data_IF_722131257386
#
_entry.id   IF_722131257386
#
_cell.length_a   1.000
_cell.length_b   1.000
_cell.length_c   1.000
_cell.angle_alpha   90.00
_cell.angle_beta   90.00
_cell.angle_gamma   90.00
#
_symmetry.space_group_name_H-M   'P 1'
#
loop_
_entity.id
_entity.type
_entity.pdbx_description
1 polymer ?
#
# COMPACT_ATOMS: atom_id res chain seq x y z
N UNK A 1 40.27 -21.41 -12.85
CA UNK A 1 39.34 -21.84 -13.35
C UNK A 1 38.23 -20.91 -14.19
N UNK A 2 38.14 -21.14 -15.68
CA UNK A 2 37.48 -19.93 -16.54
C UNK A 2 36.34 -18.83 -15.57
N UNK A 3 36.91 -17.78 -16.60
CA UNK A 3 35.78 -16.56 -15.56
C UNK A 3 34.68 -16.65 -15.94
N UNK A 4 33.02 -16.43 -15.52
CA UNK A 4 32.07 -16.28 -16.39
C UNK A 4 31.92 -15.09 -16.87
N UNK A 5 31.33 -15.01 -18.49
CA UNK A 5 31.25 -13.73 -18.71
C UNK A 5 29.97 -13.17 -18.04
N UNK A 6 30.44 -11.84 -17.78
CA UNK A 6 29.43 -11.16 -16.82
C UNK A 6 27.97 -10.74 -17.97
N UNK A 7 27.96 -11.05 -19.18
CA UNK A 7 26.56 -11.27 -20.33
C UNK A 7 25.83 -12.28 -19.25
N UNK A 8 26.39 -13.34 -19.26
CA UNK A 8 25.64 -14.54 -18.37
C UNK A 8 25.20 -14.43 -17.03
N UNK A 9 25.76 -13.68 -15.88
CA UNK A 9 25.39 -13.39 -15.21
C UNK A 9 23.93 -12.42 -15.16
N UNK A 10 24.21 -11.84 -16.18
CA UNK A 10 23.05 -10.62 -16.49
C UNK A 10 21.73 -11.38 -16.95
N UNK A 11 21.98 -12.30 -17.77
CA UNK A 11 21.03 -12.68 -17.96
C UNK A 11 20.02 -13.72 -17.42
N UNK A 12 21.44 -14.05 -15.95
CA UNK A 12 20.47 -14.91 -14.49
C UNK A 12 19.54 -13.91 -13.72
N UNK A 13 20.54 -12.52 -13.66
CA UNK A 13 19.83 -11.26 -12.69
C UNK A 13 18.39 -10.69 -13.76
N UNK A 14 18.44 -11.04 -15.07
CA UNK A 14 17.38 -10.71 -15.44
C UNK A 14 15.80 -12.15 -15.42
N UNK A 15 16.45 -13.06 -15.06
CA UNK A 15 15.55 -14.22 -15.14
C UNK A 15 15.12 -14.38 -13.73
N UNK A 16 15.87 -13.99 -12.29
CA UNK A 16 15.79 -13.60 -11.11
C UNK A 16 14.49 -12.39 -10.91
N UNK A 17 14.52 -11.36 -11.57
CA UNK A 17 13.67 -10.38 -11.67
C UNK A 17 12.77 -10.58 -11.94
N UNK A 18 12.51 -11.35 -12.79
CA UNK A 18 10.96 -12.13 -13.44
C UNK A 18 10.16 -12.80 -12.79
N UNK A 19 10.72 -13.70 -11.61
CA UNK A 19 10.74 -14.63 -10.74
C UNK A 19 9.97 -13.33 -9.33
N UNK A 20 10.91 -12.32 -8.70
CA UNK A 20 10.66 -11.24 -7.94
C UNK A 20 8.79 -10.74 -8.82
N UNK A 21 8.95 -9.92 -9.70
CA UNK A 21 8.31 -9.44 -10.35
C UNK A 21 6.73 -10.37 -10.25
N UNK A 22 6.82 -11.98 -10.35
CA UNK A 22 5.76 -12.75 -10.11
C UNK A 22 5.63 -13.54 -8.70
N UNK A 23 6.25 -12.31 -7.54
CA UNK A 23 6.01 -13.08 -5.98
C UNK A 23 6.56 -14.75 -5.84
N UNK A 24 7.41 -15.25 -6.94
CA UNK A 24 7.65 -16.51 -6.95
C UNK A 24 9.05 -16.88 -6.00
N UNK A 25 9.01 -17.02 -4.86
CA UNK A 25 9.86 -16.73 -3.68
C UNK A 25 10.51 -17.70 -3.58
N UNK A 26 10.49 -18.93 -4.14
CA UNK A 26 11.04 -19.97 -4.28
C UNK A 26 12.47 -20.09 -5.33
N UNK A 27 11.57 -19.80 -6.38
CA UNK A 27 12.77 -19.66 -7.56
C UNK A 27 14.13 -18.40 -7.57
N UNK A 28 12.92 -17.53 -6.95
CA UNK A 28 13.63 -16.20 -6.85
C UNK A 28 14.76 -16.61 -5.59
N UNK A 29 14.25 -17.08 -4.80
CA UNK A 29 15.73 -17.55 -3.83
C UNK A 29 16.96 -18.55 -4.46
N UNK A 30 16.30 -19.30 -5.01
CA UNK A 30 17.08 -20.24 -5.61
C UNK A 30 17.83 -19.73 -6.48
N UNK A 31 17.78 -18.83 -7.81
CA UNK A 31 18.30 -18.03 -8.28
C UNK A 31 19.30 -17.20 -7.60
N UNK A 32 18.77 -16.26 -6.61
CA UNK A 32 19.35 -15.61 -5.72
C UNK A 32 20.68 -16.52 -5.37
N UNK A 33 21.12 -17.24 -5.19
CA UNK A 33 22.03 -17.58 -4.42
C UNK A 33 23.06 -18.35 -5.20
N UNK A 34 22.09 -19.03 -6.27
CA UNK A 34 23.20 -19.22 -7.54
C UNK A 34 24.33 -17.80 -8.07
N UNK A 35 23.13 -16.76 -8.76
CA UNK A 35 24.14 -15.52 -9.20
C UNK A 35 25.35 -14.80 -8.04
N UNK A 36 24.86 -14.85 -6.69
CA UNK A 36 25.64 -14.59 -5.78
C UNK A 36 27.31 -15.80 -6.03
N UNK A 37 27.16 -16.95 -6.25
CA UNK A 37 27.99 -17.66 -6.17
C UNK A 37 28.96 -17.28 -7.69
N UNK A 38 28.57 -17.12 -8.61
CA UNK A 38 28.41 -16.59 -9.77
C UNK A 38 29.53 -15.20 -9.86
N UNK A 39 29.08 -14.08 -9.08
CA UNK A 39 29.62 -13.43 -8.91
C UNK A 39 31.20 -13.31 -8.88
N UNK A 40 31.07 -14.54 -7.75
CA UNK A 40 32.52 -14.72 -7.22
C UNK A 40 33.50 -14.97 -8.07
N UNK A 41 33.36 -15.53 -9.36
CA UNK A 41 33.87 -16.07 -9.99
C UNK A 41 33.64 -15.60 -11.53
N UNK A 42 32.76 -14.55 -11.65
CA UNK A 42 32.66 -13.89 -12.94
C UNK A 42 33.63 -12.65 -13.39
N UNK A 43 33.93 -12.25 -14.51
CA UNK A 43 34.96 -11.45 -15.13
C UNK A 43 34.44 -10.03 -14.72
N UNK A 44 35.06 -8.87 -14.00
CA UNK A 44 35.22 -7.89 -13.33
C UNK A 44 34.33 -7.26 -14.29
N UNK A 45 33.15 -6.63 -13.85
CA UNK A 45 31.97 -5.65 -14.20
C UNK A 45 31.18 -5.38 -13.26
N UNK A 46 31.74 -3.79 -12.97
CA UNK A 46 31.08 -2.91 -11.78
C UNK A 46 29.81 -2.56 -12.06
N UNK A 47 28.86 -2.91 -13.49
CA UNK A 47 27.57 -2.88 -14.37
C UNK A 47 27.05 -3.83 -13.63
N UNK A 48 27.33 -4.84 -13.60
CA UNK A 48 26.90 -6.28 -13.30
C UNK A 48 26.81 -6.73 -12.10
N UNK A 49 27.81 -6.21 -11.04
CA UNK A 49 27.63 -6.06 -9.30
C UNK A 49 26.53 -5.45 -8.96
N UNK A 50 26.75 -3.53 -9.52
CA UNK A 50 25.24 -2.96 -9.17
C UNK A 50 24.33 -3.36 -9.78
N UNK A 51 23.70 -4.33 -10.76
CA UNK A 51 22.71 -4.66 -11.36
C UNK A 51 21.95 -5.81 -10.07
N UNK A 52 23.24 -6.56 -9.62
CA UNK A 52 22.82 -7.45 -9.03
C UNK A 52 22.37 -6.96 -7.33
N UNK A 53 22.99 -5.73 -6.87
CA UNK A 53 22.53 -4.96 -5.67
C UNK A 53 21.61 -4.35 -6.11
N UNK A 54 20.81 -3.86 -6.90
CA UNK A 54 19.62 -3.11 -7.05
C UNK A 54 18.47 -4.35 -7.52
N UNK A 55 18.87 -6.01 -7.67
CA UNK A 55 17.68 -6.51 -7.81
C UNK A 55 17.59 -7.49 -6.27
N UNK A 56 18.91 -7.73 -5.86
CA UNK A 56 18.88 -7.73 -4.28
C UNK A 56 18.07 -6.91 -3.56
N UNK A 57 17.99 -5.46 -3.34
CA UNK A 57 17.07 -4.70 -2.86
C UNK A 57 15.52 -4.95 -3.15
N UNK A 58 15.66 -5.34 -4.35
CA UNK A 58 14.22 -5.45 -5.00
C UNK A 58 13.68 -7.31 -4.29
N UNK A 59 14.49 -7.82 -3.96
CA UNK A 59 14.00 -9.13 -3.70
C UNK A 59 13.59 -8.88 -2.44
N UNK A 60 14.34 -8.05 -0.94
CA UNK A 60 14.00 -7.76 -0.31
C UNK A 60 12.94 -7.56 0.11
N UNK A 61 12.10 -6.45 -0.71
CA UNK A 61 10.95 -5.72 -0.98
C UNK A 61 9.69 -6.79 -1.10
N UNK A 62 9.89 -7.68 -2.11
CA UNK A 62 9.17 -8.80 -2.06
C UNK A 62 9.03 -9.78 -1.07
N UNK A 63 10.10 -9.83 -0.24
CA UNK A 63 9.88 -11.01 0.80
C UNK A 63 9.26 -10.06 1.79
N UNK A 64 9.30 -9.03 2.08
CA UNK A 64 8.60 -8.12 3.33
C UNK A 64 7.54 -8.11 2.44
N UNK A 65 7.02 -7.66 1.41
CA UNK A 65 5.50 -8.01 0.66
C UNK A 65 4.94 -9.29 1.20
N UNK A 66 5.79 -10.35 1.15
CA UNK A 66 4.98 -11.65 0.91
C UNK A 66 4.94 -12.20 2.89
N UNK A 67 5.71 -11.70 3.30
CA UNK A 67 6.19 -12.28 4.77
C UNK A 67 6.65 -10.71 5.95
N UNK A 68 5.65 -10.06 6.23
CA UNK A 68 5.86 -8.64 6.63
C UNK A 68 6.52 -9.03 8.26
N UNK A 69 6.24 -10.19 9.17
CA UNK A 69 6.76 -10.34 10.31
C UNK A 69 7.94 -10.76 10.31
N UNK A 70 8.87 -11.08 9.82
CA UNK A 70 10.22 -11.67 9.05
C UNK A 70 11.30 -11.19 8.80
N UNK A 71 10.82 -9.92 8.15
CA UNK A 71 12.33 -9.49 7.71
C UNK A 71 12.09 -7.58 8.49
N UNK A 72 12.87 -7.69 8.85
CA UNK A 72 13.56 -6.00 9.16
C UNK A 72 14.78 -6.22 8.50
N UNK A 73 14.76 -6.01 7.48
CA UNK A 73 16.56 -5.78 6.46
C UNK A 73 16.70 -4.16 6.51
N UNK A 74 17.64 -3.41 7.40
CA UNK A 74 18.27 -2.71 6.81
C UNK A 74 18.62 -1.90 5.06
N UNK A 75 17.29 -1.47 4.61
CA UNK A 75 16.87 -1.38 3.47
C UNK A 75 18.08 -0.59 2.80
N UNK A 76 18.51 0.58 3.67
CA UNK A 76 19.03 2.03 4.00
C UNK A 76 20.40 1.80 3.33
N UNK A 77 21.07 0.48 3.73
CA UNK A 77 22.21 0.22 3.38
C UNK A 77 22.69 -0.24 1.93
N UNK A 78 21.65 -0.81 1.56
CA UNK A 78 21.54 -1.09 -0.11
C UNK A 78 21.38 -0.29 -0.58
N UNK A 79 20.89 0.98 -0.73
CA UNK A 79 20.57 2.08 -1.29
C UNK A 79 21.48 3.29 -1.23
N UNK A 80 22.50 3.01 0.15
CA UNK A 80 23.84 3.66 0.12
C UNK A 80 25.27 2.99 -0.59
N UNK A 81 24.64 1.64 -0.82
CA UNK A 81 25.86 0.88 -1.70
C UNK A 81 26.31 1.27 -3.13
N UNK A 82 24.38 1.52 -3.63
CA UNK A 82 24.06 2.21 -4.96
C UNK A 82 24.49 3.26 -5.26
N UNK A 83 24.52 3.95 -3.87
CA UNK A 83 24.97 5.50 -4.20
C UNK A 83 26.11 5.91 -4.05
N UNK A 84 27.13 4.76 -3.86
CA UNK A 84 28.89 5.03 -3.27
C UNK A 84 29.41 6.25 -4.77
N UNK A 85 30.46 7.23 -4.66
CA UNK A 85 30.81 8.22 -5.29
C UNK A 85 30.95 8.11 -6.37
N UNK A 86 30.81 8.11 -7.51
CA UNK A 86 31.61 7.93 -8.70
C UNK A 86 31.20 6.97 -9.97
N UNK A 87 29.94 6.62 -9.42
CA UNK A 87 29.33 5.41 -10.06
C UNK A 87 28.76 6.32 -11.53
N UNK A 88 29.08 5.88 -12.77
CA UNK A 88 28.15 5.95 -13.44
C UNK A 88 27.25 5.15 -13.76
N UNK A 89 26.17 5.72 -13.56
CA UNK A 89 24.82 5.06 -13.98
C UNK A 89 24.72 5.13 -15.28
N UNK A 90 24.06 4.51 -16.05
CA UNK A 90 23.73 4.42 -17.58
C UNK A 90 22.21 3.80 -17.86
N UNK A 91 21.95 4.13 -18.78
CA UNK A 91 20.62 3.43 -19.67
C UNK A 91 19.67 3.29 -18.43
N UNK A 92 18.88 1.51 -18.34
CA UNK A 92 17.81 1.32 -17.66
C UNK A 92 18.51 1.27 -16.24
N UNK A 93 19.56 1.30 -15.78
CA UNK A 93 19.98 1.13 -14.31
C UNK A 93 19.82 2.40 -13.74
N UNK A 94 19.98 3.89 -14.62
CA UNK A 94 19.27 4.84 -14.12
C UNK A 94 17.79 5.23 -13.92
N UNK A 95 17.08 4.21 -14.40
CA UNK A 95 16.04 4.16 -14.32
C UNK A 95 15.74 3.04 -12.84
N UNK A 96 15.81 1.98 -12.94
CA UNK A 96 15.78 0.85 -11.33
C UNK A 96 16.25 1.83 -10.69
N UNK A 97 17.20 2.50 -10.44
CA UNK A 97 17.83 3.26 -9.26
C UNK A 97 17.01 4.30 -8.99
N UNK A 98 16.00 5.29 -9.65
CA UNK A 98 15.48 6.15 -9.35
C UNK A 98 13.66 5.49 -8.88
N UNK A 99 13.68 4.26 -9.19
CA UNK A 99 12.18 3.84 -9.72
C UNK A 99 12.32 3.11 -8.01
N UNK A 100 13.62 2.14 -7.52
CA UNK A 100 13.32 1.50 -6.18
C UNK A 100 13.52 2.82 -5.01
N UNK A 101 14.52 3.76 -5.48
CA UNK A 101 14.52 4.60 -4.20
C UNK A 101 13.11 5.26 -3.95
N UNK A 102 12.29 5.52 -5.15
CA UNK A 102 10.84 6.00 -4.98
C UNK A 102 9.96 5.22 -4.31
N UNK A 103 9.79 3.54 -4.63
CA UNK A 103 9.93 2.56 -3.41
C UNK A 103 9.72 2.23 -2.28
N UNK A 104 11.13 2.84 -2.07
CA UNK A 104 11.49 2.59 -0.31
C UNK A 104 11.02 4.16 0.29
N UNK A 105 11.15 5.20 -0.21
CA UNK A 105 10.64 6.21 0.28
C UNK A 105 8.69 6.26 0.67
N UNK A 106 8.52 5.79 -0.87
CA UNK A 106 7.23 5.18 -0.42
C UNK A 106 6.65 4.28 0.80
N UNK A 107 7.58 3.21 0.77
CA UNK A 107 6.93 1.91 2.33
C UNK A 107 7.59 3.18 3.37
N UNK A 108 8.06 4.39 3.29
CA UNK A 108 8.44 4.75 4.61
C UNK A 108 7.21 5.86 4.80
N UNK A 109 6.09 6.11 4.04
CA UNK A 109 5.00 7.09 3.98
C UNK A 109 5.42 8.23 3.65
N UNK A 110 6.76 8.39 3.23
CA UNK A 110 7.46 9.53 2.49
C UNK A 110 7.03 9.96 1.04
N UNK A 111 5.94 10.42 0.82
CA UNK A 111 5.34 10.69 -0.45
C UNK A 111 5.34 11.36 -1.28
N UNK A 112 6.37 12.88 -0.88
CA UNK A 112 6.40 13.68 -1.93
C UNK A 112 8.11 12.88 -2.12
N UNK A 113 8.91 12.81 -1.43
CA UNK A 113 10.39 11.57 -2.07
C UNK A 113 9.75 10.87 -3.02
N UNK A 114 9.35 9.94 -2.62
CA UNK A 114 8.57 8.97 -3.49
C UNK A 114 8.37 9.65 -4.91
N UNK A 115 7.36 10.19 -4.83
CA UNK A 115 7.21 11.07 -6.16
C UNK A 115 8.32 12.10 -7.02
N UNK A 116 8.98 12.61 -5.94
CA UNK A 116 10.51 13.09 -6.86
C UNK A 116 11.57 11.80 -7.36
N UNK A 117 11.45 11.22 -7.21
CA UNK A 117 12.23 10.07 -7.25
C UNK A 117 11.25 9.16 -8.36
N UNK A 118 10.10 9.18 -8.65
CA UNK A 118 9.16 8.27 -9.53
C UNK A 118 9.39 9.22 -10.33
N UNK A 119 9.11 10.67 -10.47
CA UNK A 119 9.45 11.58 -12.02
C UNK A 119 10.82 11.34 -12.01
N UNK A 120 11.75 11.07 -11.86
CA UNK A 120 13.28 10.93 -12.43
C UNK A 120 12.87 9.77 -13.03
N UNK A 121 12.79 8.65 -12.77
CA UNK A 121 12.51 7.73 -13.09
C UNK A 121 11.59 7.62 -14.68
N UNK A 122 10.55 8.20 -14.38
CA UNK A 122 9.94 8.40 -15.59
C UNK A 122 10.47 9.03 -16.61
N UNK A 123 11.44 10.24 -16.32
CA UNK A 123 12.23 10.41 -17.52
C UNK A 123 13.36 9.66 -18.33
N UNK A 124 13.24 8.58 -17.65
CA UNK A 124 13.97 7.43 -18.18
C UNK A 124 13.21 6.23 -18.83
N UNK A 125 11.83 6.49 -18.70
CA UNK A 125 10.62 5.01 -19.00
C UNK A 125 10.50 4.78 -20.14
N UNK A 126 11.02 5.76 -21.68
CA UNK A 126 11.38 5.06 -22.78
C UNK A 126 12.41 4.36 -22.55
N UNK A 127 13.58 4.16 -22.41
CA UNK A 127 14.40 3.23 -22.31
C UNK A 127 14.18 1.55 -21.47
N UNK A 128 12.94 1.90 -20.95
CA UNK A 128 12.06 0.56 -20.67
C UNK A 128 11.54 0.02 -21.98
N UNK A 129 12.30 -1.75 -22.40
CA UNK A 129 11.40 -2.04 -23.93
C UNK A 129 10.62 -3.34 -23.18
N UNK A 130 10.50 -3.47 -21.76
CA UNK A 130 9.69 -4.09 -21.19
C UNK A 130 8.16 -3.54 -20.76
N UNK A 131 7.43 -4.09 -21.40
CA UNK A 131 5.66 -3.43 -21.26
C UNK A 131 5.68 -3.69 -19.66
N UNK A 132 5.54 -4.76 -19.03
CA UNK A 132 5.69 -5.69 -17.78
C UNK A 132 6.38 -4.72 -16.80
N UNK A 133 7.04 -4.32 -17.23
CA UNK A 133 7.93 -3.33 -16.08
C UNK A 133 7.76 -1.81 -16.08
N UNK A 134 6.79 -1.58 -17.66
CA UNK A 134 6.47 -0.04 -17.64
C UNK A 134 5.18 0.16 -17.11
N UNK A 135 4.24 -1.23 -17.26
CA UNK A 135 3.10 -1.24 -16.16
C UNK A 135 3.48 -1.21 -14.53
N UNK A 136 4.37 -1.70 -13.80
CA UNK A 136 5.09 -2.31 -13.02
C UNK A 136 5.08 -0.36 -12.31
N UNK A 137 5.67 0.12 -12.87
CA UNK A 137 6.20 1.54 -12.89
C UNK A 137 4.39 2.89 -12.78
N UNK A 138 3.52 2.35 -13.91
CA UNK A 138 2.26 2.96 -13.90
C UNK A 138 1.74 2.66 -12.63
N UNK A 139 1.62 1.54 -12.23
CA UNK A 139 0.91 0.79 -11.02
C UNK A 139 1.47 1.13 -9.83
N UNK A 140 2.82 1.73 -9.42
CA UNK A 140 3.66 2.46 -8.42
C UNK A 140 2.94 4.06 -8.25
N UNK A 141 2.97 4.58 -9.91
CA UNK A 141 2.53 5.88 -9.68
C UNK A 141 0.96 6.00 -9.61
N UNK A 142 0.15 5.23 -9.60
CA UNK A 142 -0.95 5.16 -9.46
C UNK A 142 -1.35 4.94 -8.03
N UNK A 143 -0.37 3.79 -7.20
CA UNK A 143 -0.62 3.61 -6.01
C UNK A 143 -0.20 4.98 -4.86
N UNK A 144 0.51 5.76 -5.57
CA UNK A 144 0.89 7.10 -4.61
C UNK A 144 0.38 8.16 -4.69
N UNK A 145 -0.55 7.77 -5.94
CA UNK A 145 -1.46 9.19 -6.30
C UNK A 145 -2.90 8.57 -5.61
N UNK A 146 -3.20 7.85 -5.29
CA UNK A 146 -4.21 6.81 -4.46
C UNK A 146 -4.35 7.62 -3.13
N UNK A 147 -2.98 7.21 -2.62
CA UNK A 147 -3.08 7.63 -0.93
C UNK A 147 -2.77 9.17 -0.89
N UNK A 148 -2.52 9.66 -1.84
CA UNK A 148 -2.79 11.02 -1.38
C UNK A 148 -3.92 12.11 -1.82
N UNK A 149 -4.77 10.86 -2.09
CA UNK A 149 -6.54 11.47 -2.99
C UNK A 149 -6.48 11.84 -3.86
N UNK A 150 -5.18 11.93 -4.78
CA UNK A 150 -5.07 12.52 -6.41
C UNK A 150 -5.85 11.68 -7.29
N UNK A 151 -7.19 11.38 -6.96
CA UNK A 151 -7.62 10.36 -7.95
C UNK A 151 -7.81 10.27 -9.62
N UNK A 152 -7.38 11.52 -9.84
CA UNK A 152 -7.40 11.70 -11.56
C UNK A 152 -6.25 11.12 -11.79
N UNK A 153 -5.22 11.47 -11.29
CA UNK A 153 -4.13 11.08 -11.59
C UNK A 153 -3.61 9.80 -11.23
N UNK A 154 -4.20 9.05 -10.06
CA UNK A 154 -4.22 7.65 -9.85
C UNK A 154 -5.03 6.85 -10.98
N UNK A 155 -5.91 7.21 -11.16
CA UNK A 155 -6.63 6.93 -12.40
C UNK A 155 -6.10 6.40 -13.61
N UNK A 156 -5.49 7.68 -14.23
CA UNK A 156 -4.56 7.77 -15.24
C UNK A 156 -3.54 6.64 -15.46
N UNK A 157 -3.12 6.59 -14.48
CA UNK A 157 -2.11 5.64 -14.02
C UNK A 157 -2.37 4.08 -14.18
N UNK A 158 -3.52 4.29 -13.57
CA UNK A 158 -3.61 2.25 -13.05
C UNK A 158 -4.38 2.08 -14.40
N UNK A 159 -5.02 2.80 -15.33
CA UNK A 159 -5.62 2.56 -16.28
C UNK A 159 -4.26 1.26 -17.27
N UNK A 160 -3.31 2.68 -17.47
CA UNK A 160 -2.44 1.81 -18.50
C UNK A 160 -1.99 0.43 -17.60
N UNK A 161 -1.69 0.47 -16.37
CA UNK A 161 -0.68 -1.02 -15.65
C UNK A 161 -1.63 -1.90 -16.20
N UNK A 162 -3.17 -1.81 -16.01
CA UNK A 162 -3.91 -2.62 -15.68
C UNK A 162 -4.61 -3.46 -17.34
N UNK A 163 -4.58 -1.92 -17.70
CA UNK A 163 -4.69 -2.99 -19.17
C UNK A 163 -3.37 -3.71 -19.80
N UNK A 164 -1.85 -3.42 -19.42
CA UNK A 164 -1.08 -4.24 -19.85
C UNK A 164 -1.37 -5.67 -18.96
N UNK A 165 -1.30 -5.47 -17.99
CA UNK A 165 -1.36 -6.84 -16.99
C UNK A 165 -2.69 -7.76 -18.00
N UNK A 166 -3.37 -7.21 -17.91
CA UNK A 166 -4.81 -7.56 -18.39
C UNK A 166 -4.13 -8.92 -19.80
N UNK A 167 -3.32 -7.56 -20.86
CA UNK A 167 -3.73 -8.10 -21.95
C UNK A 167 -1.98 -9.96 -21.88
N UNK A 168 -1.52 -9.90 -20.99
CA UNK A 168 -1.06 -10.16 -20.21
C UNK A 168 -1.31 -12.13 -19.63
N UNK A 169 -2.08 -11.29 -19.36
CA UNK A 169 -2.96 -12.92 -18.16
C UNK A 169 -3.68 -14.07 -19.16
N UNK A 170 -2.69 -14.32 -20.20
CA UNK A 170 -2.90 -15.35 -20.81
C UNK A 170 -1.92 -16.08 -19.50
N UNK A 171 -2.37 -17.37 -19.25
CA UNK A 171 -1.90 -18.44 -18.57
C UNK A 171 -1.55 -18.33 -16.73
N UNK A 172 -2.59 -17.31 -16.65
CA UNK A 172 -2.86 -16.73 -15.03
C UNK A 172 -1.73 -16.32 -14.46
N UNK A 173 -0.53 -16.09 -15.68
CA UNK A 173 0.55 -15.03 -14.33
C UNK A 173 0.59 -13.71 -14.31
N UNK A 174 -0.20 -12.71 -14.08
CA UNK A 174 -0.31 -11.82 -14.11
C UNK A 174 -1.67 -11.48 -13.37
N UNK A 175 -2.14 -12.64 -12.38
CA UNK A 175 -3.81 -11.93 -12.08
C UNK A 175 -3.80 -11.60 -10.79
N UNK A 176 -2.58 -11.83 -10.35
CA UNK A 176 -2.41 -10.93 -9.13
C UNK A 176 -2.27 -9.29 -9.38
N UNK A 177 -1.77 -9.15 -10.35
CA UNK A 177 -1.65 -7.46 -10.62
C UNK A 177 -2.59 -7.29 -10.97
N UNK A 178 -3.52 -8.01 -11.46
CA UNK A 178 -5.00 -7.14 -12.25
C UNK A 178 -5.69 -7.09 -11.02
N UNK A 179 -6.07 -8.17 -10.05
CA UNK A 179 -6.65 -8.08 -8.30
C UNK A 179 -6.25 -6.47 -8.11
N UNK A 180 -4.61 -6.45 -8.12
CA UNK A 180 -4.17 -5.31 -7.32
C UNK A 180 -4.48 -4.03 -8.20
N UNK A 181 -4.98 -4.30 -9.38
CA UNK A 181 -5.14 -2.49 -10.21
C UNK A 181 -6.48 -2.26 -10.18
N UNK A 182 -7.46 -3.17 -9.75
CA UNK A 182 -8.61 -3.47 -9.70
C UNK A 182 -8.94 -2.59 -7.92
N UNK A 183 -8.29 -3.18 -7.30
CA UNK A 183 -8.33 -2.72 -6.15
C UNK A 183 -8.05 -0.82 -5.90
N UNK A 184 -6.97 -0.41 -6.55
CA UNK A 184 -6.87 0.88 -6.83
C UNK A 184 -7.91 1.33 -7.55
N UNK A 185 -8.64 0.93 -8.62
CA UNK A 185 -9.48 1.58 -9.64
C UNK A 185 -10.58 1.71 -8.94
N UNK A 186 -11.21 0.60 -7.69
CA UNK A 186 -12.17 1.04 -7.01
C UNK A 186 -12.06 1.79 -6.04
N UNK A 187 -10.70 1.91 -5.28
CA UNK A 187 -10.73 3.10 -4.42
C UNK A 187 -10.67 4.38 -5.28
N UNK A 188 -10.65 4.73 -6.39
CA UNK A 188 -10.42 6.03 -7.04
C UNK A 188 -12.17 6.37 -7.10
N UNK A 189 -12.85 5.05 -7.48
CA UNK A 189 -14.49 5.53 -7.69
C UNK A 189 -14.99 5.54 -6.42
N UNK A 190 -14.52 5.02 -5.45
CA UNK A 190 -15.25 5.38 -3.42
C UNK A 190 -14.73 6.63 -3.44
N UNK A 191 -13.29 7.51 -4.07
CA UNK A 191 -13.23 8.64 -3.39
C UNK A 191 -13.89 9.87 -4.44
N UNK A 192 -14.48 9.34 -5.41
CA UNK A 192 -15.25 9.92 -6.15
C UNK A 192 -16.87 9.61 -6.01
N UNK A 193 -16.71 9.51 -4.89
CA UNK A 193 -18.41 8.63 -4.73
C UNK A 193 -19.18 7.99 -5.63
N UNK A 194 -18.76 7.18 -6.50
CA UNK A 194 -19.34 6.49 -7.10
C UNK A 194 -19.48 4.92 -7.17
N UNK A 195 -19.52 4.68 -5.55
CA UNK A 195 -19.67 3.62 -5.13
C UNK A 195 -20.23 2.12 -6.12
N UNK A 196 -21.16 2.67 -6.65
CA UNK A 196 -21.47 1.50 -7.94
C UNK A 196 -20.96 1.34 -8.64
N UNK A 197 -19.73 2.13 -9.39
CA UNK A 197 -18.55 1.56 -10.14
C UNK A 197 -17.60 0.89 -9.67
N UNK A 198 -17.07 1.08 -8.23
CA UNK A 198 -15.89 0.00 -7.18
C UNK A 198 -16.88 -1.16 -7.46
N UNK A 199 -18.21 -1.25 -6.97
CA UNK A 199 -18.15 -2.99 -6.60
C UNK A 199 -18.06 -3.97 -7.45
N UNK A 200 -18.60 -3.97 -8.83
CA UNK A 200 -17.68 -4.52 -9.64
C UNK A 200 -16.51 -5.17 -9.77
N UNK A 201 -15.87 -3.95 -9.93
CA UNK A 201 -14.63 -4.36 -9.54
C UNK A 201 -13.72 -5.18 -8.56
N UNK A 202 -14.50 -4.89 -7.49
CA UNK A 202 -14.33 -5.60 -6.21
C UNK A 202 -14.50 -6.92 -6.23
N UNK A 203 -15.84 -7.42 -6.75
CA UNK A 203 -16.77 -8.67 -6.64
C UNK A 203 -15.86 -9.24 -8.14
N UNK A 204 -14.88 -8.68 -8.85
CA UNK A 204 -14.58 -9.50 -9.80
C UNK A 204 -12.77 -9.56 -9.92
N UNK A 205 -12.26 -9.19 -8.48
CA UNK A 205 -11.10 -9.26 -7.49
C UNK A 205 -11.42 -10.61 -6.56
N UNK A 206 -12.72 -10.45 -5.88
CA UNK A 206 -12.98 -11.52 -4.64
C UNK A 206 -13.28 -12.59 -5.46
N UNK A 207 -13.59 -12.72 -6.75
CA UNK A 207 -13.67 -13.78 -7.64
C UNK A 207 -12.61 -14.52 -7.79
N UNK A 208 -12.03 -13.63 -8.92
CA UNK A 208 -10.37 -14.03 -8.81
C UNK A 208 -9.20 -14.70 -8.18
N UNK A 209 -9.58 -13.71 -6.81
CA UNK A 209 -8.73 -14.49 -5.73
C UNK A 209 -8.78 -15.37 -4.88
N UNK A 210 -10.31 -16.10 -4.79
CA UNK A 210 -10.75 -17.34 -4.38
C UNK A 210 -10.23 -18.45 -5.44
N UNK A 211 -10.66 -17.84 -7.01
CA UNK A 211 -10.16 -19.09 -8.09
C UNK A 211 -8.83 -19.62 -7.93
N UNK A 212 -7.53 -18.42 -7.37
CA UNK A 212 -6.51 -18.10 -7.11
C UNK A 212 -6.26 -19.21 -5.97
N UNK A 213 -7.32 -19.01 -4.90
CA UNK A 213 -6.71 -19.86 -3.66
C UNK A 213 -6.01 -19.19 -2.87
N UNK A 214 -5.91 -18.13 -3.22
CA UNK A 214 -5.07 -16.71 -2.46
C UNK A 214 -5.63 -15.89 -1.43
N UNK A 215 -5.47 -16.03 -0.03
CA UNK A 215 -6.52 -15.85 0.93
C UNK A 215 -6.35 -14.36 1.25
N UNK A 216 -4.86 -13.60 1.19
CA UNK A 216 -4.74 -12.75 1.56
C UNK A 216 -5.12 -11.65 0.56
N UNK A 217 -4.93 -11.83 -0.69
CA UNK A 217 -5.73 -11.19 -1.91
C UNK A 217 -7.68 -11.18 -1.66
N UNK A 218 -7.76 -12.26 -1.23
CA UNK A 218 -9.05 -12.47 -0.65
C UNK A 218 -9.87 -11.58 0.32
N UNK A 219 -9.03 -11.65 1.48
CA UNK A 219 -9.16 -10.91 2.47
C UNK A 219 -9.21 -9.40 2.14
N UNK A 220 -8.48 -8.79 1.18
CA UNK A 220 -8.21 -7.17 0.68
C UNK A 220 -9.34 -7.33 -0.13
N UNK A 221 -10.01 -8.07 -0.74
CA UNK A 221 -11.18 -7.77 -2.03
C UNK A 221 -12.14 -7.63 -0.77
N UNK A 222 -12.60 -8.91 -0.07
CA UNK A 222 -13.53 -8.85 1.21
C UNK A 222 -13.54 -7.20 2.28
N UNK A 223 -12.13 -7.01 3.07
CA UNK A 223 -12.25 -5.45 3.26
C UNK A 223 -12.72 -4.42 2.50
N UNK A 224 -12.04 -4.22 0.95
CA UNK A 224 -12.04 -3.19 0.63
C UNK A 224 -14.06 -3.13 -0.22
N UNK A 225 -14.59 -4.07 -0.08
CA UNK A 225 -15.79 -4.51 -0.30
C UNK A 225 -17.36 -4.00 0.63
N UNK A 226 -16.42 -3.98 2.32
CA UNK A 226 -16.68 -3.95 3.31
C UNK A 226 -16.70 -2.18 3.37
N UNK A 227 -15.42 -1.86 2.83
CA UNK A 227 -15.54 -0.25 2.77
C UNK A 227 -16.05 0.55 2.09
N UNK A 228 -16.12 0.28 0.93
CA UNK A 228 -17.29 0.49 -0.07
C UNK A 228 -19.00 0.34 0.24
N UNK A 229 -19.14 -0.65 1.25
CA UNK A 229 -20.39 -0.94 1.48
C UNK A 229 -20.95 0.13 2.56
N UNK A 230 -19.67 0.41 3.56
CA UNK A 230 -19.74 1.43 4.88
C UNK A 230 -20.00 2.94 3.92
N UNK A 231 -19.04 3.16 3.04
CA UNK A 231 -19.45 4.66 2.19
C UNK A 231 -20.78 4.20 1.54
N UNK A 232 -21.28 3.64 1.00
CA UNK A 232 -22.74 3.98 0.47
C UNK A 232 -23.84 3.76 1.62
N UNK A 233 -23.22 3.62 2.91
CA UNK A 233 -23.85 3.86 3.97
C UNK A 233 -24.74 2.23 3.93
N UNK A 234 -24.45 1.12 3.73
CA UNK A 234 -24.80 0.49 3.77
C UNK A 234 -23.93 -0.37 4.67
N UNK A 235 -25.05 -0.71 6.18
CA UNK A 235 -23.95 -0.51 7.40
C UNK A 235 -24.09 -2.42 7.03
N UNK A 236 -24.96 -2.90 6.80
CA UNK A 236 -25.21 -4.24 7.33
C UNK A 236 -24.32 -4.94 5.88
N UNK A 237 -24.16 -5.10 5.18
CA UNK A 237 -23.49 -5.40 4.08
C UNK A 237 -22.11 -4.96 4.09
N UNK A 238 -21.63 -3.70 5.22
CA UNK A 238 -20.58 -3.58 5.53
C UNK A 238 -19.87 -4.80 6.61
N UNK A 239 -20.34 -4.89 7.49
CA UNK A 239 -20.18 -5.70 8.72
C UNK A 239 -19.94 -7.38 8.02
N UNK A 240 -21.08 -7.40 6.80
CA UNK A 240 -21.12 -9.02 6.55
C UNK A 240 -19.78 -9.07 5.63
N UNK A 241 -19.50 -8.08 5.18
CA UNK A 241 -18.21 -8.10 4.03
C UNK A 241 -16.98 -8.59 5.15
N UNK A 242 -16.62 -7.00 6.00
CA UNK A 242 -15.83 -7.58 7.07
C UNK A 242 -15.50 -8.25 7.90
N UNK A 243 -16.78 -9.28 8.08
CA UNK A 243 -16.24 -10.48 9.01
C UNK A 243 -15.67 -11.46 8.54
N UNK A 244 -16.10 -11.78 6.69
CA UNK A 244 -15.39 -12.61 5.91
C UNK A 244 -14.43 -12.04 5.83
N UNK A 245 -13.90 -11.13 5.52
CA UNK A 245 -12.50 -10.76 5.50
C UNK A 245 -11.38 -11.28 7.12
N UNK A 246 -11.99 -11.20 8.02
CA UNK A 246 -11.63 -11.58 9.26
C UNK A 246 -10.79 -13.05 9.37
N UNK A 247 -11.50 -14.30 8.69
CA UNK A 247 -11.17 -15.08 8.42
C UNK A 247 -9.91 -15.60 7.52
N UNK A 248 -10.35 -14.58 6.50
CA UNK A 248 -9.23 -14.94 5.57
C UNK A 248 -7.88 -14.14 5.88
N UNK A 249 -8.01 -12.79 6.50
CA UNK A 249 -6.83 -12.09 7.03
C UNK A 249 -6.00 -13.14 7.82
N UNK A 250 -6.90 -13.87 9.27
CA UNK A 250 -6.10 -14.50 10.04
C UNK A 250 -5.15 -15.78 9.49
N UNK A 251 -6.25 -16.23 8.26
CA UNK A 251 -5.82 -17.42 8.29
C UNK A 251 -4.36 -17.43 6.77
N UNK A 252 -4.17 -16.23 6.73
CA UNK A 252 -3.30 -15.67 5.74
C UNK A 252 -1.96 -14.83 6.32
N UNK A 253 -2.42 -14.48 7.69
CA UNK A 253 -1.25 -13.75 8.71
C UNK A 253 -1.53 -11.81 8.01
N UNK A 254 -2.20 -11.61 7.59
CA UNK A 254 -2.11 -10.33 6.90
C UNK A 254 -2.56 -9.09 8.28
N UNK A 255 -1.56 -8.22 7.70
CA UNK A 255 -1.19 -7.15 8.60
C UNK A 255 -2.86 -6.46 8.76
N UNK A 256 -3.54 -6.73 7.33
CA UNK A 256 -4.89 -5.99 7.01
C UNK A 256 -5.90 -6.05 8.23
N UNK A 257 -5.53 -7.55 9.50
CA UNK A 257 -6.38 -7.77 9.77
C UNK A 257 -6.59 -6.35 11.31
N UNK A 258 -5.75 -5.49 11.50
CA UNK A 258 -5.20 -4.67 12.03
C UNK A 258 -6.94 -3.92 11.93
N UNK A 259 -6.98 -3.43 10.66
CA UNK A 259 -7.96 -2.48 9.47
C UNK A 259 -9.00 -3.03 9.87
N UNK A 260 -8.96 -4.30 9.34
CA UNK A 260 -10.58 -5.03 9.46
C UNK A 260 -11.02 -4.88 10.90
N UNK A 261 -10.45 -5.13 12.22
CA UNK A 261 -10.93 -4.79 13.26
C UNK A 261 -11.36 -3.87 13.68
N UNK A 262 -10.59 -2.89 13.38
CA UNK A 262 -10.70 -0.89 13.47
C UNK A 262 -12.14 -0.68 12.95
N UNK A 263 -12.23 -1.02 11.61
CA UNK A 263 -13.55 -0.94 10.82
C UNK A 263 -14.94 -1.49 11.36
N UNK A 264 -14.64 -3.19 11.91
CA UNK A 264 -15.37 -3.59 12.63
C UNK A 264 -16.54 -2.58 13.92
N UNK A 265 -14.74 -2.44 14.41
CA UNK A 265 -15.21 -1.25 15.98
C UNK A 265 -16.04 -0.13 15.52
N UNK A 266 -15.38 0.47 14.76
CA UNK A 266 -15.85 2.20 14.37
C UNK A 266 -17.56 1.89 14.47
N UNK A 267 -17.50 0.48 13.22
CA UNK A 267 -19.30 0.27 12.70
C UNK A 267 -20.04 0.24 13.84
N UNK A 268 -19.55 -0.92 14.38
CA UNK A 268 -20.27 -1.41 15.65
C UNK A 268 -20.55 -0.49 16.89
N UNK A 269 -19.81 0.62 17.15
CA UNK A 269 -19.60 2.16 17.74
C UNK A 269 -21.36 2.80 17.35
N UNK A 270 -20.81 3.37 16.30
CA UNK A 270 -21.75 4.00 15.20
C UNK A 270 -23.44 3.84 15.03
N UNK A 271 -23.40 2.23 15.17
CA UNK A 271 -24.78 1.35 15.61
C UNK A 271 -25.05 1.17 17.08
N UNK A 272 -24.23 1.90 17.61
CA UNK A 272 -24.65 1.79 19.51
C UNK A 272 -24.40 0.54 20.12
N UNK A 273 -24.16 -0.29 18.91
CA UNK A 273 -23.70 -2.52 19.84
C UNK A 273 -21.94 -2.06 20.56
N UNK A 274 -22.05 -1.38 21.78
CA UNK A 274 -20.88 -1.09 22.38
C UNK A 274 -20.13 -2.30 23.18
N UNK A 275 -20.93 -3.72 23.43
CA UNK A 275 -19.81 -4.73 23.33
C UNK A 275 -19.42 -5.13 22.37
N UNK A 276 -19.97 -5.05 21.25
CA UNK A 276 -19.35 -5.69 20.13
C UNK A 276 -18.15 -4.50 19.45
N UNK A 277 -18.36 -3.57 19.74
CA UNK A 277 -17.58 -2.62 19.04
C UNK A 277 -16.46 -2.47 20.20
N UNK A 278 -16.34 -3.02 21.47
CA UNK A 278 -15.52 -2.83 22.44
C UNK A 278 -14.40 -4.28 22.13
N UNK A 279 -15.46 -5.20 22.18
CA UNK A 279 -14.56 -6.50 21.28
C UNK A 279 -14.04 -6.38 20.33
N UNK A 280 -14.35 -5.80 18.75
CA UNK A 280 -13.31 -5.65 17.90
C UNK A 280 -12.15 -4.45 18.15
N UNK A 281 -12.62 -3.83 19.34
CA UNK A 281 -11.74 -2.64 19.44
C UNK A 281 -10.49 -3.24 20.10
N UNK A 282 -10.48 -4.43 21.19
CA UNK A 282 -9.73 -5.56 22.01
C UNK A 282 -8.92 -5.94 20.83
N UNK A 283 -9.41 -6.77 19.66
CA UNK A 283 -8.95 -7.14 19.13
C UNK A 283 -7.92 -6.39 17.86
N UNK A 284 -8.77 -5.22 17.57
CA UNK A 284 -8.00 -4.46 17.26
C UNK A 284 -6.24 -3.76 17.89
N UNK A 285 -6.15 -3.57 19.09
CA UNK A 285 -5.37 -3.33 19.60
C UNK A 285 -4.54 -4.47 19.67
N UNK A 286 -4.86 -5.74 20.15
CA UNK A 286 -4.10 -6.53 19.82
C UNK A 286 -3.50 -6.91 18.52
N UNK A 287 -3.89 -6.64 17.61
CA UNK A 287 -3.15 -7.18 16.50
C UNK A 287 -2.36 -5.91 16.21
N UNK A 288 -2.39 -4.57 16.22
CA UNK A 288 -2.08 -3.92 15.91
C UNK A 288 -0.55 -3.40 16.85
N UNK A 289 -0.28 -4.14 18.10
CA UNK A 289 0.76 -4.65 18.79
C UNK A 289 1.59 -5.95 18.05
N UNK A 290 0.95 -6.89 17.39
CA UNK A 290 1.54 -7.47 17.14
C UNK A 290 2.24 -7.34 15.53
N UNK A 291 1.58 -7.08 14.82
CA UNK A 291 2.24 -6.03 13.59
C UNK A 291 3.14 -4.89 13.71
N UNK A 292 3.23 -4.68 14.48
CA UNK A 292 3.81 -3.00 15.40
C UNK A 292 3.36 -2.19 14.27
N UNK A 293 1.91 -1.48 14.40
CA UNK A 293 1.10 -1.01 13.94
C UNK A 293 1.05 0.24 14.48
N UNK A 294 1.77 0.97 14.50
CA UNK A 294 1.75 2.55 15.31
C UNK A 294 0.70 3.52 14.47
N UNK A 295 0.24 3.25 13.21
CA UNK A 295 -0.56 4.37 12.55
C UNK A 295 -2.01 3.84 13.33
N UNK A 296 -2.07 2.59 12.94
CA UNK A 296 -3.62 2.22 13.13
C UNK A 296 -3.66 2.26 15.07
N UNK A 297 -2.79 2.24 15.67
CA UNK A 297 -2.84 2.02 17.18
C UNK A 297 -3.43 3.60 17.70
N UNK A 298 -2.84 4.69 16.86
CA UNK A 298 -3.36 6.10 16.72
C UNK A 298 -4.76 6.38 16.64
N UNK A 299 -5.44 5.85 15.36
CA UNK A 299 -6.91 5.75 14.90
C UNK A 299 -7.69 4.98 16.09
N UNK A 300 -7.60 3.84 16.35
CA UNK A 300 -8.02 3.01 17.72
C UNK A 300 -7.61 3.78 18.83
N UNK A 301 -7.08 4.77 19.45
CA UNK A 301 -6.86 5.68 20.65
C UNK A 301 -8.08 6.46 20.13
N UNK A 302 -8.37 7.37 19.14
CA UNK A 302 -9.40 8.04 18.91
C UNK A 302 -10.62 7.64 19.18
N UNK A 303 -11.27 5.95 18.84
CA UNK A 303 -12.04 5.09 19.34
C UNK A 303 -12.28 5.18 20.68
N UNK A 304 -11.25 5.17 21.62
CA UNK A 304 -11.18 4.69 22.74
C UNK A 304 -11.52 5.56 23.48
N UNK A 305 -11.24 7.02 22.79
CA UNK A 305 -11.38 8.38 23.72
C UNK A 305 -12.93 8.91 23.65
N UNK A 306 -13.19 8.45 22.14
CA UNK A 306 -14.90 8.64 22.18
C UNK A 306 -15.61 8.04 22.86
N UNK A 307 -15.61 6.09 22.96
CA UNK A 307 -16.56 5.60 22.98
C UNK A 307 -16.27 4.94 24.15
N UNK A 308 -15.16 4.62 25.24
CA UNK A 308 -14.67 3.92 26.08
C UNK A 308 -14.18 5.14 27.44
N UNK A 309 -13.47 6.01 27.08
CA UNK A 309 -13.05 6.63 27.88
C UNK A 309 -13.48 8.37 28.33
N UNK A 310 -14.93 8.49 27.93
CA UNK A 310 -15.55 9.37 28.16
C UNK A 310 -15.61 11.07 27.26
N UNK A 311 -14.95 10.77 26.98
CA UNK A 311 -15.02 11.96 25.56
C UNK A 311 -14.79 12.79 25.99
N UNK A 312 -13.52 12.81 26.42
CA UNK A 312 -13.29 14.61 26.88
C UNK A 312 -12.43 14.89 25.76
N UNK A 313 -13.29 16.34 25.25
CA UNK A 313 -13.39 16.87 23.48
C UNK A 313 -11.40 17.58 23.59
N UNK A 314 -10.63 17.48 24.45
CA UNK A 314 -9.08 18.08 24.23
C UNK A 314 -8.20 16.87 24.27
N UNK A 315 -8.51 15.69 24.85
CA UNK A 315 -8.04 14.78 24.65
C UNK A 315 -8.37 13.63 23.06
N UNK A 316 -9.29 13.87 22.10
CA UNK A 316 -10.09 13.75 21.37
C UNK A 316 -9.09 14.77 19.97
N UNK A 317 -9.01 16.02 20.90
CA UNK A 317 -8.56 16.82 19.80
C UNK A 317 -6.91 16.89 19.36
N UNK A 318 -6.21 16.45 20.86
CA UNK A 318 -4.70 15.76 20.81
C UNK A 318 -4.39 14.94 20.02
N UNK A 319 -5.37 13.95 20.10
CA UNK A 319 -5.15 12.11 19.49
C UNK A 319 -5.12 12.36 17.85
N UNK A 320 -5.99 13.43 17.41
CA UNK A 320 -6.23 13.92 16.00
C UNK A 320 -5.10 14.79 15.39
N UNK A 321 -4.27 15.69 16.07
CA UNK A 321 -3.39 16.21 15.89
C UNK A 321 -2.27 15.33 15.28
N UNK A 322 -2.23 14.16 15.87
CA UNK A 322 -1.29 12.91 15.67
C UNK A 322 -1.21 12.60 14.02
N UNK A 323 -2.48 13.17 13.35
CA UNK A 323 -3.14 13.01 12.01
C UNK A 323 -2.72 13.61 11.05
N UNK A 324 -2.28 14.57 11.64
CA UNK A 324 -2.11 16.33 10.80
C UNK A 324 -0.92 15.93 9.57
N UNK A 325 -0.60 15.00 9.32
CA UNK A 325 0.50 14.87 7.96
C UNK A 325 -0.23 14.49 6.74
N UNK A 326 0.15 14.15 5.47
CA UNK A 326 -0.03 14.16 4.16
C UNK A 326 -0.35 12.69 4.12
N UNK A 327 -0.41 11.65 5.08
CA UNK A 327 -0.51 10.12 5.06
C UNK A 327 -1.85 10.42 6.19
N UNK A 328 -1.90 11.26 6.98
CA UNK A 328 -2.94 10.77 8.30
C UNK A 328 -4.25 11.56 7.37
N UNK A 329 -4.65 13.06 6.64
CA UNK A 329 -5.49 13.55 6.54
C UNK A 329 -6.41 12.65 5.67
N UNK A 330 -6.55 11.37 5.10
CA UNK A 330 -7.98 11.07 4.84
C UNK A 330 -8.60 10.35 5.85
N UNK A 331 -7.49 9.85 7.49
CA UNK A 331 -8.03 9.23 8.46
C UNK A 331 -8.65 10.37 9.16
N UNK A 332 -8.53 11.85 9.05
CA UNK A 332 -8.53 13.01 10.04
C UNK A 332 -9.73 13.29 9.60
N UNK A 333 -9.93 13.61 8.32
CA UNK A 333 -11.27 13.97 8.00
C UNK A 333 -11.99 12.93 8.56
N UNK A 334 -11.96 11.47 8.43
CA UNK A 334 -13.22 10.46 8.91
C UNK A 334 -13.06 10.41 10.08
N UNK A 335 -12.16 10.59 10.87
CA UNK A 335 -12.33 10.57 12.41
C UNK A 335 -13.16 11.78 12.99
N UNK A 336 -12.51 13.48 12.14
CA UNK A 336 -13.26 14.35 12.82
C UNK A 336 -14.32 14.19 12.33
N UNK A 337 -15.26 13.80 11.45
CA UNK A 337 -16.39 13.62 11.46
C UNK A 337 -17.24 12.95 12.38
N UNK A 338 -16.67 11.59 12.57
CA UNK A 338 -17.21 10.94 13.43
C UNK A 338 -17.22 11.11 14.77
N UNK A 339 -15.86 12.22 15.27
CA UNK A 339 -15.89 12.84 16.44
C UNK A 339 -17.27 14.25 16.55
N UNK A 340 -17.13 14.89 15.62
CA UNK A 340 -18.32 16.08 15.28
C UNK A 340 -19.98 15.36 15.29
N UNK A 341 -20.23 14.22 14.48
CA UNK A 341 -21.52 13.92 14.81
C UNK A 341 -22.05 12.99 16.36
N UNK A 342 -20.43 12.45 17.02
CA UNK A 342 -20.47 11.86 18.25
C UNK A 342 -21.14 13.31 19.37
N UNK A 343 -20.37 14.59 19.38
CA UNK A 343 -20.36 15.56 20.15
C UNK A 343 -21.89 16.02 19.50
N UNK A 344 -22.55 16.24 18.54
CA UNK A 344 -23.59 16.55 17.90
C UNK A 344 -24.87 15.57 19.08
N UNK A 345 -24.75 14.20 19.08
CA UNK A 345 -25.84 13.43 19.82
C UNK A 345 -25.82 13.45 20.84
N UNK A 346 -24.51 14.06 21.51
CA UNK A 346 -25.23 13.78 23.10
C UNK A 346 -25.09 15.54 23.70
N UNK A 347 -25.30 16.26 22.58
CA UNK A 347 -25.59 17.97 22.95
C UNK A 347 -24.66 19.07 22.93
N UNK A 348 -23.16 18.34 22.53
CA UNK A 348 -22.05 19.17 23.06
C UNK A 348 -21.86 20.43 21.48
N UNK A 349 -22.37 20.91 21.52
CA UNK A 349 -22.87 21.77 20.07
C UNK A 349 -20.93 22.61 19.43
N UNK A 350 -20.45 23.26 20.95
CA UNK A 350 -19.62 24.00 20.64
C UNK A 350 -17.96 22.73 19.98
N UNK A 351 -18.42 21.63 20.95
CA UNK A 351 -17.46 20.88 20.31
C UNK A 351 -17.58 20.37 18.99
N UNK A 352 -18.65 19.83 18.52
CA UNK A 352 -19.21 19.07 17.42
C UNK A 352 -18.60 20.31 16.17
N UNK A 353 -19.17 21.60 16.47
CA UNK A 353 -18.99 22.28 15.38
C UNK A 353 -16.86 22.46 15.22
N UNK A 354 -16.42 22.69 16.25
CA UNK A 354 -15.02 22.30 16.42
C UNK A 354 -14.40 21.08 15.54
N UNK A 355 -14.68 20.01 15.37
CA UNK A 355 -14.38 19.24 14.66
C UNK A 355 -14.99 18.82 13.09
N UNK A 356 -16.16 19.07 12.84
CA UNK A 356 -16.28 19.98 11.47
C UNK A 356 -15.76 20.41 10.76
N UNK A 357 -15.32 21.97 11.60
CA UNK A 357 -13.93 22.16 11.24
C UNK A 357 -13.09 21.79 11.14
N UNK A 358 -12.28 20.96 11.99
CA UNK A 358 -11.46 20.42 11.75
C UNK A 358 -11.15 19.18 10.42
N UNK A 359 -12.74 18.49 10.25
CA UNK A 359 -12.84 17.99 9.03
C UNK A 359 -12.61 18.84 7.99
N UNK A 360 -13.08 19.77 7.64
CA UNK A 360 -12.86 20.52 6.80
C UNK A 360 -11.75 21.27 6.46
N UNK A 361 -11.04 21.68 7.34
CA UNK A 361 -9.23 21.69 7.52
C UNK A 361 -8.56 20.39 7.04
N UNK A 362 -9.06 19.15 6.97
CA UNK A 362 -7.95 18.16 6.31
C UNK A 362 -8.78 18.18 4.82
N UNK A 363 -9.85 17.68 4.79
CA UNK A 363 -10.59 17.83 3.27
C UNK A 363 -9.85 19.59 2.41
N UNK A 364 -9.54 20.49 3.03
CA UNK A 364 -8.68 21.40 1.97
C UNK A 364 -7.18 20.77 2.31
N UNK A 365 -6.64 20.37 3.06
CA UNK A 365 -5.13 20.10 2.76
C UNK A 365 -5.33 18.45 1.97
N UNK A 366 -5.78 17.79 1.44
CA UNK A 366 -6.02 17.22 0.26
C UNK A 366 -6.25 16.78 -0.47
N UNK A 367 -7.51 18.45 -1.05
CA UNK A 367 -7.70 18.87 -2.24
C UNK A 367 -6.30 20.11 -2.32
N UNK A 368 -4.99 20.55 -1.64
CA UNK A 368 -4.23 21.46 -2.21
C UNK A 368 -3.29 21.23 -2.94
N UNK A 369 -3.19 19.95 -3.02
CA UNK A 369 -2.11 19.32 -3.86
C UNK A 369 -0.94 20.39 -4.69
N UNK A 370 -0.55 21.26 -3.66
CA UNK A 370 0.18 22.05 -4.07
C UNK A 370 1.33 21.57 -4.26
N UNK A 371 2.27 20.27 -3.58
CA UNK A 371 3.23 19.52 -3.51
C UNK A 371 3.69 19.28 -4.64
N UNK A 372 2.67 19.27 -5.82
CA UNK A 372 2.50 18.23 -6.60
C UNK A 372 3.55 19.27 -7.70
N UNK A 373 3.27 20.34 -7.61
CA UNK A 373 3.94 21.58 -8.43
C UNK A 373 5.39 21.59 -8.34
N UNK A 374 5.82 21.51 -7.12
CA UNK A 374 7.16 21.52 -6.98
C UNK A 374 8.45 20.78 -6.93
N UNK A 375 7.92 19.89 -7.53
CA UNK A 375 8.79 18.84 -8.15
C UNK A 375 8.80 18.59 -9.41
#
# INVERSE_FOLDING_TARGET
MESIPAAVVGQKINEWYRHIKKLNVTDAEMLREEIKRELDVMEEDEQAVLYFQLMDFRHEQMLEYVNPSQNQVNKADYLRAVEGEGKKLTGIMEYYVHFFKGMYEFSKGEYIKAIAFYRHAEKKLDKVADELERAEFYYKMSEIFYHMKQTHLSMYYIEQAYHAYKAHKANGMYEIKVIQCRFVIAGNYDDLCTHEKAIPHLKEAEESARNLGNKYMLAKALLNLGDSYKNMGDQDRALYFLIKAVDQAKESGAKELTQIYYELALLHFKKKEHESGKHYFELGVESAERFNDWFFTNLLNVLKLLYLEGAQPTAVADALEELDDIRGYPYLEELALVSAEFYTEIGHMDESVYFYNKMIYAQKQIRRGEFLYEI
#
